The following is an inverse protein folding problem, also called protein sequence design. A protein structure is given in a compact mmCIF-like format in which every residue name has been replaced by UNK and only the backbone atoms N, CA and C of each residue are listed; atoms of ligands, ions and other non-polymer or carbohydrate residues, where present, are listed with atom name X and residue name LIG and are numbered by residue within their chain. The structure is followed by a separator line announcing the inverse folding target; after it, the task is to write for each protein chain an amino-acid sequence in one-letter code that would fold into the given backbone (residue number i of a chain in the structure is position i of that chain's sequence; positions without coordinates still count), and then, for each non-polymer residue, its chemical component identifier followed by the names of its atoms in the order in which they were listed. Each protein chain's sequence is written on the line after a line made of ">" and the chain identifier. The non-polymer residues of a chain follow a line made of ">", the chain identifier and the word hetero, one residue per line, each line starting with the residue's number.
data_IF_173306632790
#
_entry.id   IF_173306632790
#
_cell.length_a   1.000
_cell.length_b   1.000
_cell.length_c   1.000
_cell.angle_alpha   90.00
_cell.angle_beta   90.00
_cell.angle_gamma   90.00
#
_symmetry.space_group_name_H-M   'P 1'
#
loop_
_entity.id
_entity.type
_entity.pdbx_description
1 polymer ?
#
# COMPACT_ATOMS: atom_id res chain seq x y z
N UNK A 1 22.52 -22.10 0.97
CA UNK A 1 23.09 -20.76 0.23
C UNK A 1 21.65 -19.74 0.00
N UNK A 2 21.39 -18.72 0.27
CA UNK A 2 20.83 -17.83 0.10
C UNK A 2 20.58 -17.66 -1.71
N UNK A 3 19.81 -18.10 -2.33
CA UNK A 3 20.04 -18.30 -4.05
C UNK A 3 19.53 -16.46 -4.41
N UNK A 4 20.68 -16.18 -4.84
CA UNK A 4 21.49 -14.86 -5.69
C UNK A 4 20.30 -14.34 -6.81
N UNK A 5 18.78 -13.91 -6.24
CA UNK A 5 17.89 -13.43 -7.79
C UNK A 5 18.67 -12.16 -7.80
N UNK A 6 18.41 -12.41 -9.56
CA UNK A 6 19.07 -11.80 -10.24
C UNK A 6 19.81 -9.91 -9.57
N UNK A 7 21.31 -10.22 -9.70
CA UNK A 7 22.28 -9.44 -10.58
C UNK A 7 23.52 -10.10 -11.31
N UNK A 8 23.35 -9.12 -12.63
CA UNK A 8 24.64 -9.21 -13.21
C UNK A 8 25.00 -11.34 -13.55
N UNK A 9 24.74 -11.25 -15.19
CA UNK A 9 25.39 -12.20 -15.79
C UNK A 9 24.50 -13.50 -15.65
N UNK A 10 23.30 -13.78 -15.50
CA UNK A 10 22.60 -15.24 -14.93
C UNK A 10 21.81 -15.81 -15.74
N UNK A 11 21.47 -16.78 -15.92
CA UNK A 11 20.98 -17.87 -16.92
C UNK A 11 19.44 -18.45 -16.31
N UNK A 12 18.40 -18.41 -17.11
CA UNK A 12 17.25 -18.59 -16.92
C UNK A 12 16.78 -20.13 -15.71
N UNK A 13 16.78 -20.07 -14.38
CA UNK A 13 16.86 -21.62 -14.06
C UNK A 13 16.18 -22.72 -14.82
N UNK A 14 15.15 -22.54 -15.73
CA UNK A 14 14.59 -23.32 -16.36
C UNK A 14 15.20 -23.89 -17.55
N UNK A 15 15.60 -22.85 -18.44
CA UNK A 15 15.85 -23.14 -19.97
C UNK A 15 17.24 -22.51 -20.27
N UNK A 16 18.10 -22.17 -19.37
CA UNK A 16 19.27 -21.66 -19.01
C UNK A 16 19.86 -20.29 -20.35
N UNK A 17 18.61 -20.36 -21.10
CA UNK A 17 18.41 -18.58 -21.57
C UNK A 17 19.39 -17.78 -21.05
N UNK A 18 20.21 -16.77 -21.52
CA UNK A 18 20.12 -15.65 -20.78
C UNK A 18 19.18 -14.62 -20.30
N UNK A 19 19.31 -14.37 -18.78
CA UNK A 19 18.44 -13.34 -18.39
C UNK A 19 19.28 -12.00 -18.53
N UNK A 20 18.07 -10.99 -18.86
CA UNK A 20 18.51 -9.68 -18.95
C UNK A 20 19.27 -9.22 -20.29
N UNK A 21 18.70 -8.86 -21.01
CA UNK A 21 19.26 -7.49 -21.92
C UNK A 21 18.10 -6.30 -21.59
N UNK A 22 18.59 -4.85 -21.82
CA UNK A 22 18.09 -3.60 -21.76
C UNK A 22 16.52 -4.13 -22.61
N UNK A 23 15.18 -3.96 -21.14
CA UNK A 23 13.71 -4.15 -22.15
C UNK A 23 13.47 -5.52 -21.54
N UNK A 24 14.02 -6.47 -21.39
CA UNK A 24 13.62 -7.65 -21.33
C UNK A 24 13.27 -7.95 -20.11
N UNK A 25 11.95 -8.80 -19.92
CA UNK A 25 11.45 -9.22 -18.37
C UNK A 25 12.30 -10.09 -17.69
N UNK A 26 11.89 -9.80 -16.50
CA UNK A 26 12.48 -11.15 -15.48
C UNK A 26 11.70 -11.77 -14.56
N UNK A 27 11.30 -12.09 -14.53
CA UNK A 27 9.80 -13.38 -13.69
C UNK A 27 10.67 -13.85 -12.41
N UNK A 28 10.25 -13.39 -11.63
CA UNK A 28 11.07 -14.24 -9.89
C UNK A 28 12.41 -13.70 -9.86
N UNK A 29 12.85 -12.80 -10.51
CA UNK A 29 14.55 -12.76 -10.86
C UNK A 29 15.27 -13.75 -11.40
N UNK A 30 14.78 -14.80 -11.62
CA UNK A 30 15.06 -15.95 -12.24
C UNK A 30 14.71 -16.91 -13.11
N UNK A 31 13.71 -16.13 -13.96
CA UNK A 31 12.95 -16.74 -15.19
C UNK A 31 12.74 -16.14 -16.41
N UNK A 32 12.90 -16.80 -17.64
CA UNK A 32 12.67 -15.31 -18.64
C UNK A 32 11.58 -15.64 -19.44
N UNK A 33 10.32 -15.89 -19.22
CA UNK A 33 9.12 -16.20 -19.56
C UNK A 33 8.32 -16.48 -18.32
N UNK A 34 7.17 -16.31 -18.56
CA UNK A 34 6.33 -16.44 -17.67
C UNK A 34 6.10 -18.15 -17.41
N UNK A 35 6.22 -18.50 -18.31
CA UNK A 35 5.88 -19.76 -18.99
C UNK A 35 6.94 -20.94 -17.96
N UNK A 36 8.66 -20.16 -18.19
CA UNK A 36 9.58 -20.90 -17.44
C UNK A 36 9.47 -20.73 -16.11
N UNK A 37 8.53 -19.50 -15.16
CA UNK A 37 8.59 -19.33 -14.33
C UNK A 37 6.94 -20.17 -13.55
N UNK A 38 6.70 -20.77 -14.11
CA UNK A 38 5.13 -21.67 -13.98
C UNK A 38 4.03 -20.47 -13.89
N UNK A 39 4.09 -19.40 -14.66
CA UNK A 39 3.21 -18.35 -13.90
C UNK A 39 2.28 -18.42 -15.50
N UNK A 40 0.54 -18.25 -15.65
CA UNK A 40 -0.08 -17.38 -16.36
C UNK A 40 0.43 -16.84 -16.82
N UNK A 41 0.02 -16.33 -18.36
CA UNK A 41 1.08 -15.04 -19.06
C UNK A 41 -0.21 -13.62 -18.78
N UNK A 42 0.80 -12.60 -18.53
CA UNK A 42 0.36 -11.28 -17.85
C UNK A 42 -0.97 -10.61 -18.55
N UNK A 43 -1.87 -10.43 -17.91
CA UNK A 43 -2.75 -9.16 -18.31
C UNK A 43 -1.83 -8.07 -19.02
N UNK A 44 -2.83 -8.10 -19.96
CA UNK A 44 -2.44 -7.19 -20.94
C UNK A 44 -3.60 -5.42 -20.22
N UNK A 45 -4.44 -6.07 -20.16
CA UNK A 45 -5.31 -4.82 -19.46
C UNK A 45 -5.66 -4.51 -18.13
N UNK A 46 -5.36 -3.26 -17.46
CA UNK A 46 -4.99 -2.92 -16.21
C UNK A 46 -6.07 -3.11 -15.50
N UNK A 47 -7.65 -2.71 -16.41
CA UNK A 47 -8.92 -2.97 -15.55
C UNK A 47 -9.10 -4.34 -14.76
N UNK A 48 -8.57 -5.35 -16.07
CA UNK A 48 -8.91 -6.74 -15.60
C UNK A 48 -7.95 -7.44 -14.60
N UNK A 49 -7.01 -6.72 -14.58
CA UNK A 49 -6.06 -7.44 -13.27
C UNK A 49 -6.26 -7.57 -11.97
N UNK A 50 -5.12 -8.51 -11.20
CA UNK A 50 -5.25 -8.54 -10.36
C UNK A 50 -4.80 -6.94 -9.57
N UNK A 51 -5.38 -7.22 -8.10
CA UNK A 51 -5.01 -5.87 -7.77
C UNK A 51 -3.81 -5.62 -7.25
N UNK A 52 -2.79 -6.78 -7.27
CA UNK A 52 -1.42 -6.75 -6.38
C UNK A 52 -1.00 -6.34 -8.11
N UNK A 53 -1.53 -6.82 -9.20
CA UNK A 53 -0.57 -5.85 -10.49
C UNK A 53 -1.38 -4.29 -10.81
N UNK A 54 -2.15 -3.68 -9.81
CA UNK A 54 -2.46 -2.48 -10.64
C UNK A 54 -2.86 -1.56 -9.18
N UNK A 55 -2.66 -0.56 -9.74
CA UNK A 55 -2.83 0.72 -8.42
C UNK A 55 -4.12 1.53 -9.04
N UNK A 56 -4.66 2.47 -8.31
CA UNK A 56 -6.23 2.82 -8.85
C UNK A 56 -5.26 5.03 -9.10
N UNK A 57 -5.29 5.64 -10.07
CA UNK A 57 -4.30 6.60 -9.82
C UNK A 57 -5.66 7.58 -10.63
N UNK A 58 -5.65 8.61 -10.57
CA UNK A 58 -6.99 9.58 -10.97
C UNK A 58 -8.46 9.10 -11.36
N UNK A 59 -8.69 8.23 -10.13
CA UNK A 59 -10.34 7.38 -11.11
C UNK A 59 -9.77 6.27 -11.99
N UNK A 60 -8.71 5.60 -12.31
CA UNK A 60 -8.07 4.89 -13.51
C UNK A 60 -7.83 3.85 -13.17
N UNK A 61 -7.74 2.68 -13.77
CA UNK A 61 -6.79 1.72 -12.95
C UNK A 61 -5.26 1.31 -14.11
N UNK A 62 -4.33 1.79 -13.57
CA UNK A 62 -3.04 1.53 -13.83
C UNK A 62 -2.24 0.49 -13.50
N UNK A 63 -1.28 -0.44 -14.37
CA UNK A 63 -0.73 -1.39 -13.69
C UNK A 63 0.71 -0.72 -12.79
N UNK A 64 1.07 -1.38 -11.92
CA UNK A 64 2.35 -0.92 -10.81
C UNK A 64 3.94 -1.35 -11.70
N UNK A 65 4.30 -0.20 -11.65
CA UNK A 65 5.56 -0.44 -12.15
C UNK A 65 6.22 -1.90 -11.90
N UNK A 66 6.43 -2.05 -13.15
CA UNK A 66 7.11 -3.87 -12.69
C UNK A 66 8.61 -3.68 -12.85
N UNK A 67 9.53 -3.94 -11.67
CA UNK A 67 10.91 -4.04 -11.62
C UNK A 67 11.63 -5.80 -12.05
N UNK A 68 12.88 -5.74 -12.19
CA UNK A 68 12.97 -7.36 -12.87
C UNK A 68 14.23 -7.53 -11.36
N UNK A 69 14.59 -6.84 -10.76
CA UNK A 69 15.56 -7.25 -9.25
C UNK A 69 15.44 -5.74 -8.57
N UNK A 70 15.71 -5.79 -7.29
CA UNK A 70 16.09 -5.32 -6.27
C UNK A 70 16.77 -4.18 -6.61
N UNK A 71 18.00 -4.34 -7.42
CA UNK A 71 18.75 -3.27 -7.77
C UNK A 71 18.39 -2.20 -9.01
N UNK A 72 17.16 -2.89 -9.45
CA UNK A 72 16.42 -1.55 -10.50
C UNK A 72 15.50 -0.89 -9.71
N UNK A 73 15.10 -0.79 -8.26
CA UNK A 73 14.36 0.15 -7.65
C UNK A 73 15.19 1.66 -7.16
N UNK A 74 14.71 2.95 -7.90
CA UNK A 74 15.08 3.67 -7.57
C UNK A 74 15.81 3.99 -5.77
N UNK A 75 17.25 4.29 -5.75
CA UNK A 75 17.47 3.94 -4.03
C UNK A 75 16.59 5.15 -3.02
N UNK A 76 16.32 6.52 -3.82
CA UNK A 76 14.88 6.93 -3.33
C UNK A 76 13.95 5.75 -2.87
N UNK A 77 13.66 5.09 -3.33
CA UNK A 77 12.69 4.30 -3.10
C UNK A 77 13.21 2.62 -2.08
N UNK A 78 13.92 2.67 -2.01
CA UNK A 78 14.75 1.41 -1.50
C UNK A 78 15.68 1.57 0.39
N UNK A 79 15.81 3.09 -0.13
CA UNK A 79 16.21 3.56 1.27
C UNK A 79 14.37 4.09 2.47
N UNK A 80 13.76 4.53 1.37
CA UNK A 80 12.22 4.74 2.43
C UNK A 80 11.65 3.24 2.97
N UNK A 81 12.20 3.47 4.22
CA UNK A 81 11.75 2.68 5.26
C UNK A 81 9.97 2.25 5.22
N UNK A 82 9.12 2.98 4.55
CA UNK A 82 7.76 2.98 4.62
C UNK A 82 7.82 2.12 3.04
N UNK A 83 8.92 2.13 2.26
CA UNK A 83 8.15 0.95 1.25
C UNK A 83 8.79 -0.24 1.01
N UNK A 84 7.65 -0.99 0.88
CA UNK A 84 7.50 -2.45 0.83
C UNK A 84 7.81 -2.70 -0.58
N UNK A 85 8.65 -4.02 -0.73
CA UNK A 85 8.75 -4.55 -2.22
C UNK A 85 8.31 -5.88 -1.90
N UNK A 86 7.60 -6.63 -3.09
CA UNK A 86 7.47 -7.78 -3.14
C UNK A 86 7.46 -8.22 -4.27
N UNK A 87 7.53 -10.25 -4.47
CA UNK A 87 7.70 -10.36 -6.09
C UNK A 87 5.85 -10.32 -5.88
N UNK A 88 5.27 -10.50 -7.12
CA UNK A 88 3.92 -10.81 -7.45
C UNK A 88 3.60 -11.83 -7.83
N UNK A 89 3.06 -12.88 -7.18
CA UNK A 89 2.47 -14.43 -7.38
C UNK A 89 2.10 -14.40 -9.02
N UNK A 90 1.33 -13.40 -9.53
CA UNK A 90 0.31 -12.75 -10.55
C UNK A 90 1.45 -12.75 -11.86
N UNK A 91 2.01 -11.73 -11.63
CA UNK A 91 2.97 -11.72 -13.25
C UNK A 91 4.54 -11.64 -12.82
N UNK A 92 4.87 -12.25 -11.64
CA UNK A 92 6.29 -12.81 -11.34
C UNK A 92 7.05 -11.22 -11.24
N UNK A 93 6.61 -9.90 -11.77
CA UNK A 93 7.60 -8.76 -11.19
C UNK A 93 7.58 -8.56 -10.31
N UNK A 94 8.27 -7.97 -9.43
CA UNK A 94 8.99 -6.70 -8.71
C UNK A 94 8.37 -5.92 -8.45
N UNK A 95 7.01 -5.47 -7.30
CA UNK A 95 6.37 -4.36 -7.31
C UNK A 95 6.47 -3.79 -6.19
N UNK A 96 6.56 -2.80 -5.86
CA UNK A 96 6.60 -1.63 -4.68
C UNK A 96 5.16 -1.12 -4.10
N UNK A 97 4.87 -1.85 -3.22
CA UNK A 97 3.63 -0.95 -1.72
C UNK A 97 4.08 0.15 -0.98
N UNK A 98 3.33 1.14 -1.92
CA UNK A 98 3.62 2.42 -1.25
C UNK A 98 2.44 2.89 -0.75
N UNK A 99 2.40 2.81 1.01
CA UNK A 99 1.76 4.05 1.18
C UNK A 99 2.23 5.37 2.19
N UNK A 100 2.41 6.52 1.12
CA UNK A 100 3.55 7.52 1.46
C UNK A 100 2.54 8.50 2.18
N UNK A 101 2.95 8.71 3.38
CA UNK A 101 2.61 9.71 4.30
C UNK A 101 3.94 10.73 4.11
N UNK A 102 3.79 12.09 3.38
CA UNK A 102 4.88 13.22 3.51
C UNK A 102 5.28 13.90 4.85
N UNK A 103 4.89 13.06 5.56
CA UNK A 103 5.60 14.06 7.32
C UNK A 103 5.92 14.97 6.83
N UNK A 104 6.39 15.93 6.15
CA UNK A 104 7.00 17.06 6.06
C UNK A 104 6.01 18.13 5.16
N UNK A 105 5.06 17.68 4.41
CA UNK A 105 4.10 18.29 3.96
C UNK A 105 2.85 18.28 4.44
N UNK A 106 2.23 17.08 4.86
CA UNK A 106 1.49 16.73 6.13
C UNK A 106 1.03 16.79 7.46
N UNK A 107 0.31 17.38 8.20
CA UNK A 107 0.52 18.16 9.52
C UNK A 107 -0.18 16.34 10.23
N UNK A 108 0.79 15.56 10.96
CA UNK A 108 0.32 14.30 11.34
C UNK A 108 -0.19 14.42 12.97
N UNK A 109 -1.12 13.86 13.29
CA UNK A 109 -1.13 13.51 14.77
C UNK A 109 -1.21 11.85 15.34
N UNK A 110 -0.46 11.45 16.37
CA UNK A 110 -0.68 9.76 16.61
C UNK A 110 -1.49 9.96 17.36
N UNK A 111 -2.53 9.10 16.96
CA UNK A 111 -3.88 8.61 18.08
C UNK A 111 -2.95 7.24 18.94
N UNK A 112 -3.07 7.34 20.28
CA UNK A 112 -2.85 6.20 20.86
C UNK A 112 -4.08 5.12 21.47
N UNK A 113 -5.43 5.54 21.43
CA UNK A 113 -6.77 5.05 21.84
C UNK A 113 -8.00 5.62 21.27
N UNK A 114 -9.03 4.87 21.67
CA UNK A 114 -10.17 5.46 21.07
C UNK A 114 -10.96 7.08 21.67
N UNK A 115 -10.33 7.64 23.14
CA UNK A 115 -10.19 9.21 22.95
C UNK A 115 -9.79 10.22 21.89
N UNK A 116 -8.29 9.45 21.90
CA UNK A 116 -7.45 10.76 21.16
C UNK A 116 -8.49 10.59 19.53
N UNK A 117 -8.92 9.56 19.32
CA UNK A 117 -9.82 9.23 18.23
C UNK A 117 -11.26 10.17 18.15
N UNK A 118 -11.69 10.18 19.11
CA UNK A 118 -12.88 10.91 19.76
C UNK A 118 -13.01 11.88 19.25
N UNK A 119 -12.21 12.85 20.03
CA UNK A 119 -11.41 13.73 20.30
C UNK A 119 -11.02 14.43 19.28
N UNK A 120 -10.14 13.67 18.08
CA UNK A 120 -10.17 14.49 16.86
C UNK A 120 -11.48 14.13 16.12
N UNK A 121 -12.56 13.62 16.20
CA UNK A 121 -13.47 13.94 14.85
C UNK A 121 -14.34 14.79 15.72
N UNK A 122 -14.58 15.39 16.72
CA UNK A 122 -15.22 16.43 17.45
C UNK A 122 -14.43 17.61 17.25
N UNK A 123 -13.15 17.60 17.70
CA UNK A 123 -12.50 18.85 16.93
C UNK A 123 -12.56 19.01 15.67
N UNK A 124 -12.62 18.45 14.65
CA UNK A 124 -12.48 18.11 12.95
C UNK A 124 -13.62 18.47 12.69
N UNK A 125 -15.28 18.05 13.26
CA UNK A 125 -16.21 18.73 13.09
C UNK A 125 -16.14 20.27 13.23
N UNK A 126 -15.67 20.62 14.31
CA UNK A 126 -15.49 21.75 14.42
C UNK A 126 -17.35 22.49 14.55
N UNK A 127 -17.96 23.76 13.47
CA UNK A 127 -19.62 24.11 14.40
C UNK A 127 -19.79 23.51 13.42
N UNK A 128 -19.71 22.52 12.50
CA UNK A 128 -20.33 21.62 11.71
C UNK A 128 -21.90 20.91 12.90
N UNK A 129 -23.26 20.81 12.36
CA UNK A 129 -24.02 19.52 12.87
C UNK A 129 -23.72 18.09 12.65
N UNK A 130 -23.90 17.61 13.81
CA UNK A 130 -24.16 15.74 13.82
C UNK A 130 -24.53 15.26 12.52
N UNK A 131 -25.55 15.95 11.92
CA UNK A 131 -26.81 15.69 10.88
C UNK A 131 -25.58 16.24 9.47
N UNK A 132 -25.85 17.55 9.29
CA UNK A 132 -24.92 18.19 8.42
C UNK A 132 -24.05 16.65 8.03
N UNK A 133 -22.80 16.61 8.78
CA UNK A 133 -22.07 15.58 8.35
C UNK A 133 -22.19 14.26 7.93
N UNK A 134 -23.03 13.88 8.78
CA UNK A 134 -23.60 12.30 8.23
C UNK A 134 -24.33 12.44 6.87
N UNK A 135 -25.16 13.56 6.55
CA UNK A 135 -25.62 13.52 5.35
C UNK A 135 -24.76 13.76 4.28
N UNK A 136 -23.40 14.44 4.45
CA UNK A 136 -22.19 14.56 3.45
C UNK A 136 -21.80 13.32 3.43
N UNK A 137 -21.14 12.71 4.54
CA UNK A 137 -20.91 11.31 4.89
C UNK A 137 -22.06 10.29 4.29
N UNK A 138 -23.01 10.44 3.70
CA UNK A 138 -24.11 9.76 3.69
C UNK A 138 -24.15 8.22 4.81
N UNK A 139 -23.99 8.75 5.74
CA UNK A 139 -24.14 7.95 7.15
C UNK A 139 -25.31 8.48 7.76
N UNK A 140 -25.90 7.30 8.91
CA UNK A 140 -27.12 7.84 9.63
C UNK A 140 -26.24 8.57 11.24
N UNK A 141 -26.83 9.75 11.50
CA UNK A 141 -26.35 10.83 12.39
C UNK A 141 -25.92 10.07 13.61
N UNK A 142 -26.85 8.62 14.19
CA UNK A 142 -26.64 8.19 15.12
C UNK A 142 -25.01 7.44 14.98
N UNK A 143 -24.50 7.05 13.91
CA UNK A 143 -23.26 6.71 13.25
C UNK A 143 -22.12 7.29 13.54
N UNK A 144 -22.39 8.58 13.08
CA UNK A 144 -21.30 9.81 13.85
C UNK A 144 -21.27 10.38 15.48
N UNK A 145 -22.45 10.40 15.69
CA UNK A 145 -22.60 10.23 17.14
C UNK A 145 -21.70 8.65 18.29
N UNK A 146 -21.78 7.50 17.52
CA UNK A 146 -21.17 6.59 17.96
C UNK A 146 -19.75 6.65 17.87
N UNK A 147 -19.23 7.41 16.57
CA UNK A 147 -17.75 7.55 16.86
C UNK A 147 -17.36 8.62 17.49
N UNK A 148 -18.00 9.55 17.50
CA UNK A 148 -18.27 10.70 18.39
C UNK A 148 -17.87 10.11 20.01
N UNK A 149 -18.54 8.86 20.46
CA UNK A 149 -18.05 9.13 21.68
C UNK A 149 -17.11 7.78 21.75
N UNK A 150 -16.32 8.03 22.96
CA UNK A 150 -15.04 7.07 23.06
C UNK A 150 -15.78 6.25 24.72
N UNK A 151 -16.92 5.86 24.88
CA UNK A 151 -17.46 5.29 25.68
C UNK A 151 -18.62 4.16 24.67
N UNK A 152 -18.72 4.06 24.15
CA UNK A 152 -19.72 3.58 22.77
C UNK A 152 -18.87 2.44 22.31
N UNK A 153 -20.06 1.09 22.92
CA UNK A 153 -19.21 -0.26 22.44
C UNK A 153 -19.52 -0.57 20.49
N UNK A 154 -20.02 0.42 20.30
CA UNK A 154 -20.07 0.63 19.00
C UNK A 154 -19.15 0.49 17.77
N UNK A 155 -18.64 0.51 17.46
CA UNK A 155 -17.77 0.88 16.23
C UNK A 155 -17.78 1.00 14.58
N UNK A 156 -18.59 1.44 13.92
CA UNK A 156 -18.28 1.25 12.22
C UNK A 156 -17.58 1.54 11.44
N UNK A 157 -16.47 0.95 11.39
CA UNK A 157 -15.32 0.89 10.38
C UNK A 157 -15.75 1.94 9.09
N UNK A 158 -16.70 1.33 8.53
CA UNK A 158 -17.11 2.11 7.04
C UNK A 158 -17.73 3.49 7.12
N UNK A 159 -18.42 3.79 8.48
CA UNK A 159 -18.53 5.07 8.81
C UNK A 159 -17.72 5.98 8.91
N UNK A 160 -16.65 5.41 9.42
CA UNK A 160 -15.49 5.90 9.59
C UNK A 160 -14.66 6.67 8.96
N UNK A 161 -14.62 5.72 7.75
CA UNK A 161 -13.97 6.05 6.74
C UNK A 161 -14.39 7.36 6.00
N UNK A 162 -16.06 6.79 5.70
CA UNK A 162 -16.62 7.93 5.32
C UNK A 162 -16.97 9.76 5.86
N UNK A 163 -16.85 9.64 7.04
CA UNK A 163 -16.37 11.11 8.02
C UNK A 163 -15.02 11.47 7.77
N UNK A 164 -13.92 10.42 7.88
CA UNK A 164 -12.66 11.09 7.54
C UNK A 164 -12.78 11.53 6.10
N UNK A 165 -13.05 10.93 5.28
CA UNK A 165 -13.41 11.27 3.75
C UNK A 165 -13.77 13.18 3.97
N UNK A 166 -14.85 13.47 4.45
CA UNK A 166 -15.32 14.45 4.49
C UNK A 166 -14.71 15.47 5.29
N UNK A 167 -14.04 14.97 6.52
CA UNK A 167 -13.06 16.16 6.91
C UNK A 167 -11.76 16.04 6.38
N UNK A 168 -11.33 15.23 5.47
CA UNK A 168 -10.47 15.18 4.73
C UNK A 168 -9.12 14.61 5.34
N UNK A 169 -9.38 13.85 6.31
CA UNK A 169 -8.22 13.49 6.91
C UNK A 169 -7.90 11.80 6.72
N UNK A 170 -6.38 11.50 6.46
CA UNK A 170 -6.23 9.98 5.85
C UNK A 170 -6.05 9.41 7.32
N UNK A 171 -6.09 8.12 7.34
CA UNK A 171 -5.21 7.19 8.68
C UNK A 171 -4.46 6.72 7.93
N UNK A 172 -3.35 6.53 8.87
CA UNK A 172 -1.84 6.19 8.48
C UNK A 172 -1.60 4.65 9.50
N UNK A 173 -0.92 3.97 8.82
CA UNK A 173 -0.19 2.91 9.71
C UNK A 173 1.16 3.42 9.75
N UNK A 174 1.67 3.41 11.01
CA UNK A 174 3.26 3.39 11.47
C UNK A 174 3.39 2.20 12.06
N UNK A 175 4.08 1.29 11.41
CA UNK A 175 4.93 0.39 12.29
C UNK A 175 6.23 1.29 12.86
N UNK A 176 6.11 0.53 14.51
CA UNK A 176 6.82 0.81 15.21
C UNK A 176 7.94 -0.16 15.41
N UNK A 177 9.26 0.62 15.00
CA UNK A 177 10.35 -0.25 14.85
C UNK A 177 10.62 -0.83 16.52
N UNK A 178 11.12 -1.74 16.67
CA UNK A 178 11.53 -2.59 17.45
C UNK A 178 12.68 -1.59 18.41
N UNK A 179 13.24 -0.94 19.51
CA UNK A 179 14.22 -0.77 19.90
C UNK A 179 15.43 -1.33 19.35
N UNK A 180 16.28 -1.11 18.64
CA UNK A 180 17.33 -1.54 18.50
C UNK A 180 18.15 -1.89 19.85
N UNK A 181 18.15 -2.82 20.10
CA UNK A 181 18.71 -3.60 21.85
C UNK A 181 18.96 -5.05 21.54
N UNK A 182 19.77 -5.01 21.68
CA UNK A 182 20.93 -6.41 21.95
C UNK A 182 20.50 -7.66 20.65
N UNK A 183 21.73 -7.77 20.33
CA UNK A 183 22.88 -8.84 19.62
C UNK A 183 22.48 -9.32 20.83
N UNK A 184 22.26 -10.58 20.75
CA UNK A 184 22.86 -11.76 21.80
C UNK A 184 23.63 -12.68 20.57
#
# INVERSE_FOLDING_TARGET
>A
MAETLFPTRQRCKTCSKKLGGPGVAVYLGLHCSPRCAGLAEPHQDAATAPRECKTERNSHWEFKRRYRSFSEIPNNLREDPSTSWYWCGHCGSLHIGHSRIDLTRESHRVLGDREALSDLLVKSRGHATLKQVAEVAKIRPIRLKELEDPLSLKFDANALFAVLGVYRLKLAAVLREAPAGRKY
#
